data_IF_257595124809
#
_entry.id   IF_257595124809
#
_cell.length_a   1.000
_cell.length_b   1.000
_cell.length_c   1.000
_cell.angle_alpha   90.00
_cell.angle_beta   90.00
_cell.angle_gamma   90.00
#
_symmetry.space_group_name_H-M   'P 1'
#
loop_
_entity.id
_entity.type
_entity.pdbx_description
1 polymer ?
#
# COMPACT_ATOMS: atom_id res chain seq x y z
N UNK A 1 -56.82 4.76 -33.01
CA UNK A 1 -56.54 4.02 -31.25
C UNK A 1 -54.82 3.92 -31.33
N UNK A 2 -54.00 3.28 -32.00
CA UNK A 2 -52.54 3.07 -31.91
C UNK A 2 -51.75 4.43 -31.36
N UNK A 3 -51.98 5.54 -32.33
CA UNK A 3 -51.61 6.60 -32.44
C UNK A 3 -51.25 7.13 -30.95
N UNK A 4 -53.04 7.32 -30.41
CA UNK A 4 -53.59 8.07 -29.45
C UNK A 4 -52.28 7.69 -28.05
N UNK A 5 -52.04 5.78 -28.25
CA UNK A 5 -51.36 5.41 -27.14
C UNK A 5 -50.00 5.57 -27.36
N UNK A 6 -49.50 5.74 -28.49
CA UNK A 6 -48.13 6.23 -28.34
C UNK A 6 -47.50 7.69 -27.64
N UNK A 7 -48.97 8.58 -27.93
CA UNK A 7 -48.65 9.93 -28.07
C UNK A 7 -48.82 10.23 -25.89
N UNK A 8 -49.60 9.11 -26.04
CA UNK A 8 -49.82 9.33 -24.27
C UNK A 8 -48.40 8.60 -23.39
N UNK A 9 -48.32 7.65 -24.54
CA UNK A 9 -46.97 6.79 -23.42
C UNK A 9 -45.95 7.57 -23.44
N UNK A 10 -45.41 8.78 -24.78
CA UNK A 10 -44.29 9.57 -24.54
C UNK A 10 -44.85 11.17 -23.73
N UNK A 11 -45.87 11.12 -23.71
CA UNK A 11 -46.48 12.35 -22.55
C UNK A 11 -46.21 11.83 -20.88
N UNK A 12 -45.95 10.41 -21.32
CA UNK A 12 -45.68 9.74 -19.56
C UNK A 12 -44.57 9.48 -19.27
N UNK A 13 -43.82 9.58 -20.55
CA UNK A 13 -42.06 9.35 -20.23
C UNK A 13 -41.96 11.05 -19.72
N UNK A 14 -41.84 11.79 -21.02
CA UNK A 14 -42.00 13.39 -20.59
C UNK A 14 -42.32 13.56 -19.26
N UNK A 15 -43.95 13.74 -18.53
CA UNK A 15 -43.67 13.33 -16.96
C UNK A 15 -43.49 12.75 -16.32
N UNK A 16 -42.79 11.79 -16.12
CA UNK A 16 -41.94 11.29 -15.29
C UNK A 16 -40.57 11.51 -15.18
N UNK A 17 -39.79 12.22 -16.44
CA UNK A 17 -38.95 12.48 -16.38
C UNK A 17 -38.79 14.48 -15.68
N UNK A 18 -39.92 14.93 -15.98
CA UNK A 18 -40.24 16.10 -15.06
C UNK A 18 -40.67 15.96 -13.51
N UNK A 19 -41.15 15.34 -13.45
CA UNK A 19 -41.20 14.81 -12.04
C UNK A 19 -39.82 14.29 -10.75
N UNK A 20 -38.93 14.10 -11.79
CA UNK A 20 -37.65 14.06 -11.03
C UNK A 20 -36.87 14.94 -10.70
N UNK A 21 -37.59 16.08 -11.45
CA UNK A 21 -36.55 17.45 -11.29
C UNK A 21 -37.06 17.94 -9.67
N UNK A 22 -35.82 17.42 -8.46
CA UNK A 22 -36.49 17.72 -7.31
C UNK A 22 -35.79 19.83 -7.08
N UNK A 23 -36.81 20.40 -7.03
CA UNK A 23 -36.63 21.95 -6.26
C UNK A 23 -35.15 22.21 -5.07
N UNK A 24 -34.20 22.61 -5.52
CA UNK A 24 -33.22 22.81 -4.97
C UNK A 24 -32.22 23.84 -4.34
N UNK A 25 -32.94 24.92 -4.56
CA UNK A 25 -32.47 26.12 -4.59
C UNK A 25 -34.05 27.16 -5.06
N UNK A 26 -33.73 28.47 -3.67
CA UNK A 26 -34.95 28.83 -3.87
C UNK A 26 -35.15 30.30 -4.92
N UNK A 27 -33.80 30.03 -5.43
CA UNK A 27 -33.58 30.96 -7.02
C UNK A 27 -33.41 30.65 -8.38
N UNK A 28 -33.73 31.00 -9.30
CA UNK A 28 -33.76 30.71 -10.50
C UNK A 28 -32.50 30.77 -11.01
N UNK A 29 -30.95 31.32 -10.04
CA UNK A 29 -30.17 31.45 -11.22
C UNK A 29 -29.58 29.73 -11.62
N UNK A 30 -28.95 29.44 -12.81
CA UNK A 30 -28.36 28.50 -13.35
C UNK A 30 -26.88 28.25 -12.75
N UNK A 31 -26.65 27.29 -11.93
CA UNK A 31 -25.72 26.74 -11.25
C UNK A 31 -24.86 25.73 -11.79
N UNK A 32 -23.71 25.18 -12.04
CA UNK A 32 -22.69 24.04 -12.30
C UNK A 32 -22.45 23.80 -10.55
N UNK A 33 -22.47 23.14 -9.85
CA UNK A 33 -21.78 22.26 -8.25
C UNK A 33 -21.19 21.17 -8.48
N UNK A 34 -19.86 21.54 -8.22
CA UNK A 34 -18.88 20.89 -8.22
C UNK A 34 -18.23 20.08 -7.06
N UNK A 35 -18.07 18.64 -6.37
CA UNK A 35 -17.31 18.39 -5.46
C UNK A 35 -16.53 17.43 -5.70
N UNK A 36 -15.52 16.78 -4.67
CA UNK A 36 -14.48 16.33 -5.01
C UNK A 36 -14.63 14.91 -3.33
N UNK A 37 -14.41 14.09 -3.88
CA UNK A 37 -13.83 13.56 -2.26
C UNK A 37 -12.80 12.18 -2.76
N UNK A 38 -11.54 12.01 -1.96
CA UNK A 38 -10.17 11.91 -2.16
C UNK A 38 -10.53 10.52 -1.40
N UNK A 39 -9.73 9.44 -1.33
CA UNK A 39 -9.42 8.16 -0.84
C UNK A 39 -7.51 7.82 -1.25
N UNK A 40 -7.07 8.74 -0.28
CA UNK A 40 -5.55 8.20 -0.86
C UNK A 40 -4.79 6.95 -0.28
N UNK A 41 -5.47 6.21 0.46
CA UNK A 41 -5.35 4.71 1.10
C UNK A 41 -5.77 3.68 -0.32
N UNK A 42 -6.92 3.82 -1.19
CA UNK A 42 -6.99 3.46 -2.65
C UNK A 42 -6.90 3.86 -3.88
N UNK A 43 -5.94 5.37 -3.75
CA UNK A 43 -5.36 5.94 -5.12
C UNK A 43 -6.21 6.21 -5.91
N UNK A 44 -7.74 6.76 -5.05
CA UNK A 44 -8.80 7.14 -6.39
C UNK A 44 -9.72 8.53 -5.67
N UNK A 45 -9.57 9.20 -6.71
CA UNK A 45 -10.74 9.96 -6.32
C UNK A 45 -11.92 9.92 -7.17
N UNK A 46 -12.94 10.84 -6.73
CA UNK A 46 -14.43 11.02 -7.55
C UNK A 46 -15.02 12.41 -7.47
N UNK A 47 -15.06 13.07 -8.40
CA UNK A 47 -15.52 13.99 -8.55
C UNK A 47 -17.20 13.87 -9.02
N UNK A 48 -17.75 14.49 -8.57
CA UNK A 48 -19.68 14.97 -8.88
C UNK A 48 -19.75 16.54 -9.21
N UNK A 49 -20.87 16.42 -10.08
CA UNK A 49 -21.06 17.59 -10.65
C UNK A 49 -22.69 17.57 -10.53
N UNK A 50 -23.35 18.82 -10.35
CA UNK A 50 -24.88 18.75 -10.16
C UNK A 50 -24.68 19.77 -11.08
N UNK A 51 -25.64 19.67 -12.28
CA UNK A 51 -26.43 20.68 -13.08
C UNK A 51 -27.91 21.38 -12.31
N UNK A 52 -27.68 22.58 -12.14
CA UNK A 52 -28.88 23.18 -11.40
C UNK A 52 -29.18 24.22 -12.70
N UNK A 53 -30.47 24.07 -13.04
CA UNK A 53 -31.53 25.05 -13.80
C UNK A 53 -32.50 25.82 -13.38
N UNK A 54 -32.83 26.93 -13.37
CA UNK A 54 -34.27 27.72 -12.56
C UNK A 54 -34.65 26.88 -11.26
N UNK A 55 -33.73 26.87 -10.60
CA UNK A 55 -33.56 26.17 -9.05
C UNK A 55 -33.97 24.89 -9.57
N UNK A 56 -34.19 24.04 -10.44
CA UNK A 56 -34.36 22.80 -10.29
C UNK A 56 -32.60 21.83 -10.77
N UNK A 57 -32.76 20.68 -9.63
CA UNK A 57 -31.51 19.75 -10.39
C UNK A 57 -31.93 18.99 -11.26
N UNK A 58 -31.35 19.49 -12.49
CA UNK A 58 -31.58 18.73 -13.76
C UNK A 58 -30.66 17.56 -14.26
N UNK A 59 -29.54 17.36 -13.65
CA UNK A 59 -28.71 16.53 -14.18
C UNK A 59 -27.24 15.71 -12.85
N UNK A 60 -27.03 15.07 -12.93
CA UNK A 60 -25.68 14.79 -12.16
C UNK A 60 -24.90 14.00 -12.72
N UNK A 61 -23.77 14.04 -12.74
CA UNK A 61 -22.28 13.72 -13.04
C UNK A 61 -21.71 12.97 -11.93
N UNK A 62 -20.55 12.26 -12.61
CA UNK A 62 -19.24 11.92 -11.71
C UNK A 62 -18.60 11.37 -12.46
N UNK A 63 -17.45 11.37 -12.13
CA UNK A 63 -15.85 11.34 -13.00
C UNK A 63 -15.00 10.73 -11.60
N UNK A 64 -14.62 9.38 -11.59
CA UNK A 64 -13.33 9.12 -11.05
C UNK A 64 -12.59 8.90 -11.64
N UNK A 65 -11.34 9.47 -10.73
CA UNK A 65 -9.96 10.18 -10.82
C UNK A 65 -8.82 9.04 -10.25
N UNK A 66 -8.05 7.86 -11.12
CA UNK A 66 -7.35 7.58 -10.75
C UNK A 66 -6.09 7.00 -11.97
N UNK A 67 -4.83 6.51 -11.41
CA UNK A 67 -4.37 7.34 -10.29
C UNK A 67 -4.04 8.82 -10.18
N UNK A 68 -4.19 8.85 -8.57
CA UNK A 68 -4.32 10.26 -7.64
C UNK A 68 -2.76 10.67 -7.46
N UNK A 69 -2.15 9.45 -7.34
CA UNK A 69 -0.32 9.96 -6.95
C UNK A 69 -0.14 10.72 -6.16
N UNK A 70 -1.12 11.13 -4.91
CA UNK A 70 -0.74 12.14 -3.46
C UNK A 70 -0.84 13.31 -4.44
N UNK A 71 -1.50 13.73 -5.42
CA UNK A 71 -1.94 15.15 -5.99
C UNK A 71 -2.94 15.74 -5.32
N UNK A 72 -2.83 17.16 -5.01
CA UNK A 72 -3.60 17.64 -3.81
C UNK A 72 -4.75 17.98 -4.63
N UNK A 73 -6.18 18.05 -3.53
CA UNK A 73 -7.36 17.78 -3.66
C UNK A 73 -7.78 19.35 -4.53
N UNK A 74 -7.29 20.00 -4.36
CA UNK A 74 -7.18 21.56 -5.10
C UNK A 74 -6.96 21.16 -6.62
N UNK A 75 -5.92 20.55 -7.31
CA UNK A 75 -5.43 20.29 -8.51
C UNK A 75 -6.18 19.17 -9.09
N UNK A 76 -6.98 18.57 -8.37
CA UNK A 76 -7.88 17.70 -8.81
C UNK A 76 -9.48 18.09 -8.97
N UNK A 77 -9.95 18.90 -8.41
CA UNK A 77 -10.89 19.71 -8.85
C UNK A 77 -10.68 21.08 -9.93
N UNK A 78 -9.55 21.52 -9.94
CA UNK A 78 -9.63 22.40 -11.58
C UNK A 78 -9.30 21.45 -12.85
N UNK A 79 -8.16 20.15 -12.25
CA UNK A 79 -8.60 19.43 -13.33
C UNK A 79 -10.05 18.84 -13.64
N UNK A 80 -11.17 18.79 -12.71
CA UNK A 80 -12.33 17.70 -12.68
C UNK A 80 -13.38 18.98 -13.69
N UNK A 81 -13.11 20.51 -13.02
CA UNK A 81 -13.62 21.68 -13.85
C UNK A 81 -13.35 21.79 -15.07
N UNK A 82 -12.13 22.12 -15.39
CA UNK A 82 -11.60 22.23 -16.74
C UNK A 82 -12.19 20.68 -17.85
N UNK A 83 -11.74 19.72 -17.39
CA UNK A 83 -12.47 18.51 -18.24
C UNK A 83 -14.00 18.64 -18.75
N UNK A 84 -14.72 19.23 -17.55
CA UNK A 84 -16.22 19.28 -17.77
C UNK A 84 -16.06 20.30 -18.63
N UNK A 85 -15.68 21.18 -18.84
CA UNK A 85 -15.91 22.45 -19.69
C UNK A 85 -15.38 22.10 -20.76
N UNK A 86 -14.11 21.54 -21.18
CA UNK A 86 -13.79 21.16 -22.57
C UNK A 86 -14.05 20.68 -23.76
N UNK A 87 -15.67 20.06 -23.27
CA UNK A 87 -16.62 18.88 -24.00
C UNK A 87 -18.12 20.09 -23.43
N UNK A 88 -18.02 20.85 -22.63
CA UNK A 88 -19.30 21.66 -22.39
C UNK A 88 -20.03 22.55 -23.61
N UNK A 89 -21.65 22.49 -23.89
CA UNK A 89 -22.51 23.26 -24.34
C UNK A 89 -23.09 24.26 -23.92
N UNK A 90 -23.17 24.08 -22.54
CA UNK A 90 -23.80 25.42 -21.72
C UNK A 90 -22.77 25.92 -20.33
N UNK A 91 -23.25 26.98 -20.37
CA UNK A 91 -22.20 27.79 -19.68
C UNK A 91 -23.05 28.70 -18.04
N UNK A 92 -22.95 27.94 -17.22
CA UNK A 92 -23.55 28.62 -15.92
C UNK A 92 -24.15 30.17 -15.45
N UNK A 93 -24.71 30.39 -14.81
CA UNK A 93 -24.50 31.93 -14.26
C UNK A 93 -23.60 32.10 -12.91
N UNK A 94 -22.88 30.63 -12.11
CA UNK A 94 -22.05 30.94 -11.55
C UNK A 94 -21.68 29.20 -11.23
N UNK A 95 -20.53 29.02 -10.40
CA UNK A 95 -20.06 27.91 -10.31
C UNK A 95 -19.40 27.66 -9.09
N UNK A 96 -19.89 26.61 -8.86
CA UNK A 96 -19.65 26.34 -6.76
C UNK A 96 -19.09 25.40 -6.80
N UNK A 97 -17.82 25.60 -6.23
CA UNK A 97 -16.87 24.48 -5.35
C UNK A 97 -16.82 24.23 -4.40
N UNK A 98 -16.55 23.15 -4.02
CA UNK A 98 -16.61 21.96 -2.64
C UNK A 98 -15.18 22.69 -1.89
N UNK A 99 -14.04 22.73 -2.94
CA UNK A 99 -12.70 23.26 -2.58
C UNK A 99 -12.24 24.26 -3.51
N UNK A 100 -11.35 25.28 -2.96
CA UNK A 100 -11.01 26.50 -3.71
C UNK A 100 -9.77 26.14 -4.58
N UNK A 101 -9.55 25.91 -5.61
CA UNK A 101 -8.34 25.26 -6.61
C UNK A 101 -7.34 26.54 -6.49
N UNK A 102 -7.53 27.68 -5.72
CA UNK A 102 -6.18 28.33 -5.63
C UNK A 102 -5.58 28.74 -4.53
N UNK A 103 -6.09 27.47 -3.77
CA UNK A 103 -5.36 27.61 -2.57
C UNK A 103 -4.09 26.75 -2.45
N UNK A 104 -3.55 25.76 -3.63
CA UNK A 104 -2.88 25.68 -4.09
C UNK A 104 -2.10 25.98 -4.45
N UNK A 105 -0.27 26.46 -3.68
CA UNK A 105 0.36 27.61 -4.60
C UNK A 105 0.63 27.27 -6.30
N UNK A 106 0.16 25.96 -6.98
CA UNK A 106 0.73 25.63 -8.06
C UNK A 106 -0.36 25.80 -8.79
N UNK A 107 -1.91 26.24 -8.80
CA UNK A 107 -3.17 26.07 -9.20
C UNK A 107 -3.28 27.81 -9.68
N UNK A 108 -3.68 28.29 -10.81
CA UNK A 108 -4.55 29.40 -11.56
C UNK A 108 -6.11 29.06 -12.21
N UNK A 109 -6.77 29.67 -11.48
CA UNK A 109 -8.33 29.15 -11.79
C UNK A 109 -8.87 30.54 -12.93
N UNK A 110 -7.44 31.37 -13.19
CA UNK A 110 -7.55 32.53 -14.65
C UNK A 110 -8.16 32.03 -15.72
N UNK A 111 -7.27 30.58 -16.28
CA UNK A 111 -7.66 30.59 -17.85
C UNK A 111 -9.16 29.86 -17.27
N UNK A 112 -9.29 29.19 -16.74
CA UNK A 112 -11.21 28.71 -16.45
C UNK A 112 -11.85 29.88 -16.74
N UNK A 113 -11.73 30.74 -15.63
CA UNK A 113 -12.47 31.99 -15.62
C UNK A 113 -12.40 32.55 -16.77
N UNK A 114 -11.60 32.72 -17.56
CA UNK A 114 -11.80 33.41 -19.12
C UNK A 114 -12.23 32.63 -20.01
N UNK A 115 -12.43 31.45 -20.02
CA UNK A 115 -13.14 29.99 -20.95
C UNK A 115 -14.49 30.43 -20.66
N UNK A 116 -14.87 30.44 -19.53
CA UNK A 116 -16.41 30.64 -18.96
C UNK A 116 -16.90 31.91 -19.58
N UNK A 117 -16.13 33.17 -19.09
CA UNK A 117 -16.13 34.45 -19.53
C UNK A 117 -16.93 34.67 -21.05
N UNK A 118 -15.41 33.93 -22.23
CA UNK A 118 -15.82 34.04 -23.67
C UNK A 118 -16.96 33.36 -24.21
N UNK A 119 -17.03 32.01 -23.10
CA UNK A 119 -18.30 31.21 -23.53
C UNK A 119 -19.67 31.88 -23.62
N UNK A 120 -19.88 32.35 -22.52
CA UNK A 120 -20.79 32.88 -21.38
C UNK A 120 -21.29 34.31 -21.76
N UNK A 121 -20.41 34.92 -22.50
CA UNK A 121 -19.95 36.53 -23.02
C UNK A 121 -20.29 37.50 -21.49
N UNK A 122 -20.41 37.33 -20.50
CA UNK A 122 -20.05 37.51 -18.94
C UNK A 122 -19.82 36.92 -18.08
N UNK A 123 -19.06 37.86 -16.79
CA UNK A 123 -18.16 37.08 -16.16
C UNK A 123 -19.21 35.96 -15.09
N UNK A 124 -18.50 35.06 -15.18
CA UNK A 124 -19.15 33.94 -14.38
C UNK A 124 -18.32 34.04 -12.93
N UNK A 125 -18.68 34.39 -11.72
CA UNK A 125 -18.22 33.73 -10.49
C UNK A 125 -17.87 32.27 -10.12
N UNK A 126 -16.59 32.14 -9.82
CA UNK A 126 -16.40 30.54 -8.81
C UNK A 126 -16.60 31.08 -7.59
N UNK A 127 -17.29 30.36 -6.70
CA UNK A 127 -17.59 30.27 -5.67
C UNK A 127 -17.48 29.13 -4.88
N UNK A 128 -16.49 29.41 -3.60
CA UNK A 128 -16.48 28.08 -2.32
C UNK A 128 -17.47 28.66 -1.38
N UNK A 129 -18.77 28.41 -1.30
CA UNK A 129 -19.94 28.94 -0.21
C UNK A 129 -20.04 27.85 1.15
N UNK A 130 -19.49 28.67 2.30
CA UNK A 130 -19.69 28.42 3.75
C UNK A 130 -20.71 27.90 4.45
N UNK A 131 -21.62 28.57 4.20
CA UNK A 131 -23.03 28.62 4.52
C UNK A 131 -24.37 28.81 3.99
N UNK A 132 -25.76 28.30 4.18
CA UNK A 132 -26.72 28.92 3.22
C UNK A 132 -27.00 27.85 2.39
N UNK A 133 -28.34 28.06 1.62
CA UNK A 133 -28.52 26.54 0.77
C UNK A 133 -27.71 26.86 -0.31
N UNK A 134 -26.71 27.46 -1.17
CA UNK A 134 -25.25 27.06 -1.89
C UNK A 134 -24.68 26.26 -1.20
N UNK A 135 -24.38 26.26 0.22
CA UNK A 135 -23.59 25.50 0.98
C UNK A 135 -23.95 23.99 1.38
N UNK A 136 -25.28 24.07 1.33
CA UNK A 136 -25.85 22.73 1.29
C UNK A 136 -25.75 21.60 -0.31
N UNK A 137 -26.20 22.75 -1.02
CA UNK A 137 -25.58 21.95 -2.58
C UNK A 137 -24.22 21.60 -2.42
N UNK A 138 -23.42 22.02 -1.98
CA UNK A 138 -21.89 21.54 -2.28
C UNK A 138 -21.83 20.72 -1.38
N UNK A 139 -22.26 20.86 0.25
CA UNK A 139 -22.57 19.51 0.46
C UNK A 139 -23.26 17.94 0.12
N UNK A 140 -24.31 18.65 -0.30
CA UNK A 140 -24.80 17.02 -0.89
C UNK A 140 -23.95 16.53 -1.92
N UNK A 141 -23.69 17.53 -3.35
CA UNK A 141 -22.44 16.70 -4.04
C UNK A 141 -21.36 16.32 -3.41
N UNK A 142 -20.61 16.65 -2.15
CA UNK A 142 -19.71 16.12 -1.62
C UNK A 142 -19.80 14.56 -0.59
N UNK A 143 -20.90 14.67 0.21
CA UNK A 143 -21.85 13.46 0.19
C UNK A 143 -21.69 12.44 -0.90
N UNK A 144 -22.40 12.64 -2.12
CA UNK A 144 -22.27 11.95 -3.66
C UNK A 144 -20.75 11.40 -3.93
N UNK A 145 -19.76 11.93 -3.76
CA UNK A 145 -18.99 11.87 -4.18
C UNK A 145 -18.09 10.94 -3.15
N UNK A 146 -18.52 11.00 -1.69
CA UNK A 146 -17.81 9.96 -0.90
C UNK A 146 -18.79 9.06 -0.86
N UNK A 147 -20.03 8.80 -0.81
CA UNK A 147 -20.76 7.45 -1.11
C UNK A 147 -20.38 6.53 -2.31
N UNK A 148 -19.72 7.45 -3.40
CA UNK A 148 -19.17 6.92 -5.05
C UNK A 148 -17.84 6.23 -4.51
N UNK A 149 -17.23 7.19 -3.72
CA UNK A 149 -15.42 6.32 -3.58
C UNK A 149 -15.84 5.09 -2.53
N UNK A 150 -16.83 4.47 -1.92
CA UNK A 150 -17.20 4.00 -0.66
C UNK A 150 -17.69 3.02 -1.73
N UNK A 151 -18.41 2.92 -2.57
CA UNK A 151 -19.20 1.98 -3.37
C UNK A 151 -18.06 1.63 -4.68
N UNK A 152 -17.61 2.36 -5.10
CA UNK A 152 -16.18 1.82 -5.78
C UNK A 152 -15.44 0.61 -4.85
N UNK A 153 -14.87 1.18 -3.71
CA UNK A 153 -14.34 0.48 -2.82
C UNK A 153 -14.87 -0.86 -2.32
N UNK A 154 -16.05 -1.08 -1.95
CA UNK A 154 -16.36 -1.98 -1.66
C UNK A 154 -16.66 -3.30 -3.31
N UNK A 155 -16.77 -2.40 -4.41
CA UNK A 155 -16.74 -3.11 -5.56
C UNK A 155 -15.50 -3.79 -5.74
N UNK A 156 -14.82 -2.90 -5.57
CA UNK A 156 -13.25 -3.52 -5.88
C UNK A 156 -12.44 -4.92 -5.03
N UNK A 157 -12.95 -4.58 -3.47
CA UNK A 157 -12.57 -5.43 -2.70
C UNK A 157 -13.73 -6.81 -3.38
N UNK A 158 -14.94 -6.79 -3.99
CA UNK A 158 -15.97 -7.78 -4.56
C UNK A 158 -15.10 -8.14 -5.49
N UNK A 159 -14.36 -7.35 -6.39
CA UNK A 159 -13.89 -7.89 -7.22
C UNK A 159 -12.09 -8.48 -6.76
N UNK A 160 -11.50 -8.10 -5.88
CA UNK A 160 -10.52 -8.74 -5.29
C UNK A 160 -10.86 -10.28 -4.48
N UNK A 161 -11.97 -10.56 -3.86
CA UNK A 161 -12.39 -11.29 -3.37
C UNK A 161 -12.50 -12.50 -4.29
N UNK A 162 -13.56 -12.11 -5.41
CA UNK A 162 -13.99 -13.27 -6.35
C UNK A 162 -12.99 -12.96 -7.60
N UNK A 163 -12.24 -12.14 -8.13
CA UNK A 163 -11.43 -12.17 -9.34
C UNK A 163 -10.26 -13.32 -9.20
N UNK A 164 -9.83 -14.34 -9.19
CA UNK A 164 -8.97 -15.42 -9.00
C UNK A 164 -7.68 -14.78 -10.19
N UNK A 165 -6.67 -14.11 -9.81
CA UNK A 165 -5.43 -13.38 -10.97
C UNK A 165 -5.45 -14.62 -12.05
N UNK A 166 -4.85 -14.10 -12.99
CA UNK A 166 -4.65 -15.28 -14.02
C UNK A 166 -2.99 -15.07 -13.52
N UNK A 167 -2.34 -14.99 -13.08
CA UNK A 167 -0.99 -15.73 -12.52
C UNK A 167 -1.50 -16.71 -11.66
N UNK A 168 -2.41 -16.84 -10.52
CA UNK A 168 -2.71 -17.26 -9.32
C UNK A 168 -3.58 -18.51 -10.26
N UNK A 169 -4.22 -18.67 -11.13
CA UNK A 169 -4.46 -20.06 -12.13
C UNK A 169 -3.41 -20.48 -12.91
N UNK A 170 -2.79 -19.52 -13.35
CA UNK A 170 -1.40 -20.09 -14.12
C UNK A 170 -0.34 -21.16 -13.23
N UNK A 171 -0.31 -20.77 -11.88
CA UNK A 171 0.34 -21.40 -11.02
C UNK A 171 0.07 -22.95 -10.42
N UNK A 172 -1.50 -22.96 -10.45
CA UNK A 172 -2.33 -23.86 -9.83
C UNK A 172 -1.76 -24.66 -11.26
N UNK A 173 -2.37 -24.74 -12.26
CA UNK A 173 -2.27 -25.31 -13.56
C UNK A 173 -1.12 -26.13 -13.82
N UNK A 174 0.36 -24.88 -13.89
CA UNK A 174 1.40 -25.24 -13.72
C UNK A 174 2.53 -26.17 -12.95
N UNK A 175 1.51 -26.08 -11.28
CA UNK A 175 1.93 -27.20 -10.31
C UNK A 175 0.78 -28.11 -10.55
N UNK A 176 0.07 -28.01 -11.50
CA UNK A 176 -1.15 -29.13 -10.81
C UNK A 176 -1.80 -29.54 -9.74
N UNK A 177 -1.34 -28.24 -9.15
CA UNK A 177 -2.75 -28.66 -7.79
C UNK A 177 -4.24 -28.43 -8.01
N UNK A 178 -4.45 -29.07 -6.99
CA UNK A 178 -5.89 -29.63 -6.84
C UNK A 178 -6.92 -27.87 -6.23
N UNK A 179 -6.43 -27.23 -5.73
CA UNK A 179 -6.85 -26.23 -5.41
C UNK A 179 -6.04 -24.74 -5.83
N UNK A 180 -6.70 -23.67 -5.98
CA UNK A 180 -6.24 -22.48 -6.02
C UNK A 180 -5.25 -22.16 -5.33
N UNK A 181 -3.58 -21.57 -5.30
CA UNK A 181 -2.70 -21.33 -4.80
C UNK A 181 -3.34 -19.49 -3.99
N UNK A 182 -4.21 -18.81 -3.57
CA UNK A 182 -4.67 -18.06 -3.10
C UNK A 182 -3.72 -17.47 -2.35
N UNK A 183 -3.27 -18.15 -1.09
CA UNK A 183 -2.56 -17.48 -0.12
C UNK A 183 -0.89 -18.37 -0.21
N UNK A 184 0.03 -18.17 -0.37
CA UNK A 184 1.34 -18.33 -1.36
C UNK A 184 2.36 -17.81 0.33
N UNK A 185 2.95 -18.76 0.91
CA UNK A 185 3.80 -18.28 2.01
C UNK A 185 5.45 -18.94 1.30
N UNK A 186 6.61 -18.29 1.90
CA UNK A 186 7.52 -18.37 1.49
C UNK A 186 8.60 -18.27 2.23
N UNK A 187 9.88 -18.99 2.18
CA UNK A 187 10.67 -19.24 3.37
C UNK A 187 12.11 -18.94 2.59
N UNK A 188 12.80 -17.90 3.50
CA UNK A 188 14.30 -18.14 2.42
C UNK A 188 14.77 -17.53 4.34
N UNK A 189 16.22 -18.59 4.07
CA UNK A 189 17.06 -18.46 5.08
C UNK A 189 18.63 -17.84 4.61
N UNK A 190 18.75 -16.75 5.43
CA UNK A 190 19.97 -16.07 5.20
C UNK A 190 21.03 -15.85 6.83
N UNK A 191 22.34 -16.24 6.31
CA UNK A 191 23.53 -16.01 7.15
C UNK A 191 23.82 -15.10 7.29
N UNK A 192 23.65 -14.18 9.01
CA UNK A 192 24.28 -13.26 8.82
C UNK A 192 25.70 -13.45 9.55
N UNK A 193 27.14 -13.35 8.63
CA UNK A 193 28.40 -14.02 8.94
C UNK A 193 28.57 -12.84 10.24
N UNK A 194 29.12 -14.22 11.23
CA UNK A 194 29.11 -13.69 12.16
C UNK A 194 28.30 -13.34 13.48
N UNK A 195 26.89 -13.63 13.30
CA UNK A 195 25.68 -12.92 13.86
C UNK A 195 24.39 -13.71 14.58
N UNK A 196 24.35 -14.94 13.48
CA UNK A 196 23.49 -15.71 13.62
C UNK A 196 22.83 -16.08 12.24
N UNK A 197 21.56 -16.80 12.48
CA UNK A 197 21.26 -17.31 11.18
C UNK A 197 19.76 -16.64 11.70
N UNK A 198 18.98 -16.08 10.48
CA UNK A 198 17.69 -15.72 10.24
C UNK A 198 17.04 -16.00 9.17
N UNK A 199 16.05 -16.51 9.39
CA UNK A 199 15.12 -17.04 8.70
C UNK A 199 13.44 -15.98 8.09
N UNK A 200 13.10 -15.49 7.54
CA UNK A 200 12.05 -14.46 7.00
C UNK A 200 10.73 -15.44 6.20
N UNK A 201 9.70 -15.41 6.71
CA UNK A 201 8.25 -15.82 5.89
C UNK A 201 8.21 -14.56 5.64
N UNK A 202 7.95 -14.16 4.18
CA UNK A 202 6.42 -13.71 2.95
C UNK A 202 5.31 -14.26 2.63
N UNK A 203 4.35 -13.41 2.10
CA UNK A 203 2.80 -13.91 2.26
C UNK A 203 2.42 -13.28 1.26
N UNK A 204 1.91 -13.94 0.08
CA UNK A 204 1.49 -13.44 -1.38
C UNK A 204 -0.23 -13.91 -0.79
N UNK A 205 -0.78 -12.96 -1.12
CA UNK A 205 -2.26 -13.25 -1.50
C UNK A 205 -3.02 -13.17 -2.39
N UNK A 206 -3.56 -13.86 -3.15
CA UNK A 206 -4.04 -13.04 -4.96
C UNK A 206 -3.09 -13.22 -5.56
N UNK A 207 -1.76 -13.05 -5.89
CA UNK A 207 -0.19 -12.89 -5.99
C UNK A 207 0.32 -11.62 -6.08
N UNK A 208 -0.28 -10.97 -4.81
CA UNK A 208 -0.03 -9.98 -4.16
C UNK A 208 0.77 -9.39 -2.62
N UNK A 209 1.75 -9.18 -2.46
CA UNK A 209 2.30 -9.16 -1.37
C UNK A 209 1.23 -9.07 -0.44
N UNK A 210 1.25 -9.77 0.59
CA UNK A 210 0.71 -9.57 2.55
C UNK A 210 1.33 -9.08 3.13
N UNK A 211 2.17 -7.77 3.65
CA UNK A 211 3.05 -7.48 4.19
C UNK A 211 2.86 -7.74 5.37
N UNK A 212 1.63 -7.25 5.79
CA UNK A 212 1.34 -7.39 7.65
C UNK A 212 0.78 -8.88 7.93
N UNK A 213 1.15 -9.74 6.99
CA UNK A 213 1.43 -11.62 7.60
C UNK A 213 2.95 -11.57 7.48
N UNK A 214 3.31 -10.96 7.11
CA UNK A 214 5.42 -11.11 7.20
C UNK A 214 5.78 -11.73 8.30
N UNK A 215 6.89 -12.57 8.15
CA UNK A 215 7.31 -13.07 9.96
C UNK A 215 8.86 -12.61 9.65
N UNK A 216 9.69 -12.88 10.65
CA UNK A 216 10.97 -13.04 11.21
C UNK A 216 11.61 -14.21 11.90
N UNK A 217 12.57 -14.36 11.69
CA UNK A 217 12.31 -16.10 12.88
C UNK A 217 14.02 -15.82 13.25
N UNK A 218 14.82 -15.99 14.42
CA UNK A 218 16.04 -15.72 14.64
C UNK A 218 16.04 -17.04 14.95
N UNK A 219 17.35 -17.79 14.76
CA UNK A 219 17.58 -18.85 15.22
C UNK A 219 18.69 -18.53 15.94
N UNK A 220 19.17 -18.93 17.23
CA UNK A 220 20.16 -19.58 18.14
C UNK A 220 20.76 -20.67 18.47
N UNK A 221 20.44 -21.62 17.84
CA UNK A 221 21.17 -22.89 18.55
C UNK A 221 21.71 -23.83 17.33
N UNK A 222 22.07 -23.07 16.05
CA UNK A 222 22.21 -24.04 15.09
C UNK A 222 23.96 -23.32 14.64
N UNK A 223 24.94 -24.16 14.34
CA UNK A 223 26.00 -24.06 14.25
C UNK A 223 26.18 -23.09 12.58
N UNK A 224 27.29 -22.29 13.08
CA UNK A 224 27.19 -21.67 11.53
C UNK A 224 27.80 -22.44 10.51
N UNK A 225 26.80 -21.85 9.73
CA UNK A 225 26.13 -22.81 8.13
C UNK A 225 25.32 -23.98 8.09
N UNK A 226 24.47 -24.03 9.22
CA UNK A 226 23.39 -25.71 8.65
C UNK A 226 22.40 -24.92 8.42
N UNK A 227 21.77 -24.38 7.12
CA UNK A 227 20.95 -23.84 6.85
C UNK A 227 19.62 -25.13 6.59
N UNK A 228 19.67 -26.26 6.93
CA UNK A 228 18.89 -27.66 7.09
C UNK A 228 17.81 -27.24 8.74
N UNK A 229 18.84 -27.49 9.50
CA UNK A 229 18.57 -27.27 11.05
C UNK A 229 17.96 -26.02 11.00
N UNK A 230 18.30 -24.87 10.46
CA UNK A 230 17.87 -23.65 10.49
C UNK A 230 16.01 -23.52 9.63
N UNK A 231 15.93 -24.25 8.66
CA UNK A 231 14.94 -24.34 7.79
C UNK A 231 13.69 -25.49 8.43
N UNK A 232 14.35 -26.52 9.26
CA UNK A 232 13.61 -27.38 9.97
C UNK A 232 12.70 -26.64 11.42
N UNK A 233 13.69 -25.58 12.19
CA UNK A 233 12.97 -25.38 12.80
C UNK A 233 12.19 -23.80 12.79
N UNK A 234 12.28 -23.28 12.05
CA UNK A 234 11.13 -22.08 11.05
C UNK A 234 9.87 -22.85 11.05
N UNK A 235 10.09 -24.08 9.87
CA UNK A 235 8.56 -24.89 9.87
C UNK A 235 8.26 -25.58 10.49
N UNK A 236 9.05 -26.01 11.90
CA UNK A 236 8.22 -26.88 13.10
C UNK A 236 7.53 -25.63 13.94
N UNK A 237 8.06 -24.42 14.00
CA UNK A 237 7.45 -23.18 14.39
C UNK A 237 6.41 -22.40 13.86
N UNK A 238 6.20 -22.48 12.71
CA UNK A 238 5.32 -21.85 12.04
C UNK A 238 4.33 -22.90 11.94
N UNK A 239 4.43 -23.87 11.74
CA UNK A 239 2.98 -24.68 11.78
C UNK A 239 2.30 -25.42 12.76
N UNK A 240 3.37 -25.32 13.76
CA UNK A 240 2.82 -25.41 14.79
C UNK A 240 1.97 -24.75 16.09
N UNK A 241 2.41 -23.56 15.21
CA UNK A 241 1.54 -22.01 16.13
C UNK A 241 0.43 -22.35 15.18
N UNK A 242 0.43 -21.94 13.55
CA UNK A 242 -1.03 -22.28 12.66
C UNK A 242 -1.97 -23.26 13.06
N UNK A 243 -1.51 -24.58 13.43
CA UNK A 243 -2.31 -26.08 13.99
C UNK A 243 -3.21 -25.36 15.45
N UNK A 244 -1.89 -24.48 16.41
CA UNK A 244 -2.88 -24.49 17.56
C UNK A 244 -3.82 -22.88 17.05
N UNK A 245 -2.78 -22.06 16.44
CA UNK A 245 -4.40 -20.97 16.32
C UNK A 245 -5.79 -21.29 15.42
N UNK A 246 -5.83 -22.26 14.29
CA UNK A 246 -6.45 -23.08 13.40
C UNK A 246 -6.61 -21.86 12.46
N UNK A 247 -5.28 -21.62 12.02
CA UNK A 247 -5.16 -20.74 10.92
C UNK A 247 -4.18 -19.36 10.94
N UNK A 248 -4.15 -18.34 10.08
CA UNK A 248 -4.87 -18.88 8.28
C UNK A 248 -3.64 -19.85 7.71
N UNK A 249 -4.06 -20.89 7.63
CA UNK A 249 -3.61 -21.89 6.54
C UNK A 249 -3.31 -21.19 5.13
N UNK A 250 -2.31 -21.76 4.55
CA UNK A 250 -1.50 -21.62 3.50
C UNK A 250 -2.21 -22.37 2.32
N UNK A 251 -2.41 -22.15 0.81
CA UNK A 251 -2.70 -23.15 -0.18
C UNK A 251 -1.61 -23.46 -0.41
N UNK A 252 0.09 -23.28 -0.57
CA UNK A 252 0.66 -23.27 -1.17
C UNK A 252 2.09 -22.66 -0.27
N UNK A 253 2.96 -23.83 -0.15
CA UNK A 253 4.24 -23.41 0.59
C UNK A 253 5.72 -23.17 -0.59
N UNK A 254 6.17 -22.36 -0.52
CA UNK A 254 7.59 -22.48 -1.33
C UNK A 254 8.80 -22.51 -0.50
N UNK A 255 9.85 -23.25 -0.38
CA UNK A 255 11.01 -22.83 0.15
C UNK A 255 12.54 -22.70 -1.03
N UNK A 256 12.65 -21.31 -0.79
CA UNK A 256 13.79 -20.99 -1.60
C UNK A 256 15.40 -21.92 -1.13
N UNK A 257 14.66 -22.87 -2.09
CA UNK A 257 15.67 -24.13 -1.81
C UNK A 257 15.91 -24.80 -2.56
N UNK A 258 16.99 -25.99 -3.06
CA UNK A 258 16.88 -27.43 -3.81
C UNK A 258 16.13 -28.34 -2.97
N UNK A 259 16.40 -29.51 -3.26
CA UNK A 259 15.78 -30.68 -2.82
C UNK A 259 16.76 -30.88 -1.28
N UNK A 260 17.31 -30.65 -1.12
CA UNK A 260 17.65 -30.56 0.60
C UNK A 260 17.09 -30.01 1.71
N UNK A 261 16.80 -28.66 1.16
CA UNK A 261 15.93 -27.85 1.88
C UNK A 261 14.83 -28.09 2.18
N UNK A 262 14.05 -28.67 1.43
CA UNK A 262 12.56 -28.87 0.74
C UNK A 262 12.46 -30.33 1.83
N UNK A 263 13.43 -31.04 1.49
CA UNK A 263 13.03 -32.24 2.46
C UNK A 263 13.03 -31.85 3.95
N UNK A 264 14.32 -31.12 4.35
CA UNK A 264 13.91 -31.12 6.15
C UNK A 264 12.90 -29.90 6.58
N UNK A 265 12.10 -29.28 4.97
CA UNK A 265 10.94 -28.78 5.37
C UNK A 265 9.87 -29.46 5.55
N UNK A 266 9.81 -30.74 4.66
CA UNK A 266 8.64 -31.80 4.91
C UNK A 266 9.13 -32.59 6.10
N UNK A 267 10.08 -33.34 6.28
CA UNK A 267 10.16 -33.87 8.07
C UNK A 267 9.67 -33.05 9.06
N UNK A 268 10.18 -31.52 9.13
CA UNK A 268 9.22 -30.54 9.85
C UNK A 268 7.77 -30.61 9.95
N UNK A 269 7.17 -30.78 8.29
CA UNK A 269 5.52 -30.61 8.45
C UNK A 269 4.90 -32.19 9.36
N UNK A 270 5.94 -33.12 8.66
CA UNK A 270 5.27 -34.96 9.43
C UNK A 270 5.34 -34.53 10.91
N UNK A 271 6.26 -33.93 11.34
CA UNK A 271 6.61 -33.82 13.17
C UNK A 271 5.19 -32.78 13.32
N UNK A 272 4.99 -31.92 13.12
CA UNK A 272 3.76 -31.25 13.17
C UNK A 272 2.73 -31.56 12.79
N UNK A 273 1.93 -32.80 12.27
CA UNK A 273 0.94 -33.32 11.74
C UNK A 273 0.36 -32.26 10.96
N UNK A 274 1.19 -31.11 10.03
CA UNK A 274 0.47 -30.67 8.90
C UNK A 274 0.81 -30.83 7.20
N UNK A 275 1.96 -32.01 7.14
CA UNK A 275 1.82 -32.48 5.99
C UNK A 275 0.49 -33.27 5.57
N UNK A 276 0.59 -32.71 4.02
CA UNK A 276 -0.81 -32.66 3.45
C UNK A 276 -1.57 -32.23 3.49
N UNK A 277 -1.90 -31.18 4.25
CA UNK A 277 -2.76 -29.95 4.42
C UNK A 277 -2.24 -29.13 3.50
N UNK A 278 -1.37 -29.03 2.63
CA UNK A 278 -1.42 -28.37 1.67
C UNK A 278 0.08 -28.37 1.05
N UNK A 279 -0.10 -28.28 -0.23
CA UNK A 279 1.32 -28.43 -1.20
C UNK A 279 2.49 -27.88 -0.87
N UNK A 280 3.82 -28.28 -0.78
CA UNK A 280 4.68 -27.59 -0.73
C UNK A 280 5.97 -28.08 -1.55
N UNK A 281 6.73 -27.14 -2.22
CA UNK A 281 7.77 -26.90 -3.58
C UNK A 281 9.04 -26.44 -3.11
N UNK A 282 10.35 -26.66 -3.20
CA UNK A 282 11.43 -26.08 -3.42
C UNK A 282 11.47 -25.64 -4.84
N UNK A 283 11.96 -24.07 -4.52
CA UNK A 283 12.37 -23.05 -5.88
C UNK A 283 14.11 -23.10 -6.20
N UNK A 284 14.79 -23.42 -6.38
CA UNK A 284 16.00 -23.12 -6.60
C UNK A 284 16.49 -22.62 -7.28
N UNK A 285 17.51 -21.82 -6.92
CA UNK A 285 18.02 -20.26 -8.30
C UNK A 285 18.85 -20.78 -9.44
N UNK A 286 18.96 -21.80 -9.62
CA UNK A 286 19.37 -22.34 -11.35
C UNK A 286 18.54 -22.57 -12.10
N UNK A 287 18.26 -21.69 -12.87
CA UNK A 287 17.01 -22.01 -14.16
C UNK A 287 15.46 -22.16 -13.15
N UNK A 288 15.22 -21.54 -12.11
CA UNK A 288 14.17 -21.49 -11.29
C UNK A 288 13.41 -23.35 -11.75
N UNK A 289 14.62 -24.37 -10.89
CA UNK A 289 14.22 -25.08 -10.84
C UNK A 289 12.96 -25.44 -9.47
N UNK A 290 11.47 -26.04 -9.89
CA UNK A 290 10.61 -26.64 -8.95
C UNK A 290 11.10 -28.26 -8.60
N UNK A 291 11.56 -28.16 -7.36
CA UNK A 291 11.58 -29.83 -6.73
C UNK A 291 9.91 -29.70 -6.26
N UNK A 292 9.29 -30.92 -5.90
CA UNK A 292 8.35 -31.65 -5.42
C UNK A 292 8.52 -32.85 -4.42
N UNK A 293 8.05 -32.98 -2.95
CA UNK A 293 8.67 -33.60 -2.06
C UNK A 293 8.19 -35.06 -2.71
N UNK A 294 9.26 -36.18 -2.71
CA UNK A 294 9.31 -37.57 -3.16
C UNK A 294 9.94 -37.37 -4.97
N UNK A 295 9.81 -36.65 -5.62
CA UNK A 295 10.90 -36.43 -7.17
C UNK A 295 12.31 -36.60 -6.81
N UNK A 296 12.37 -37.38 -8.05
CA UNK A 296 14.09 -37.35 -7.97
C UNK A 296 14.62 -36.14 -8.95
N UNK A 297 13.95 -35.82 -9.79
CA UNK A 297 14.38 -34.19 -10.88
C UNK A 297 13.05 -33.31 -10.78
N UNK A 298 13.79 -32.44 -10.84
CA UNK A 298 13.06 -31.00 -10.90
C UNK A 298 12.47 -30.90 -12.10
N UNK A 299 11.04 -30.25 -11.52
CA UNK A 299 9.61 -29.69 -12.93
C UNK A 299 10.47 -28.36 -13.15
N UNK A 300 10.09 -28.17 -14.69
CA UNK A 300 10.65 -26.95 -15.30
C UNK A 300 9.08 -26.46 -15.47
N UNK A 301 8.94 -25.05 -15.14
CA UNK A 301 7.97 -24.27 -16.06
C UNK A 301 8.35 -23.32 -16.83
N UNK A 302 7.74 -23.13 -18.14
CA UNK A 302 7.80 -22.57 -19.18
C UNK A 302 8.52 -20.80 -19.02
N UNK A 303 9.47 -20.68 -19.45
CA UNK A 303 10.33 -19.32 -19.05
C UNK A 303 9.16 -18.23 -18.78
N UNK A 304 8.44 -18.09 -19.76
CA UNK A 304 7.43 -16.92 -20.37
C UNK A 304 6.31 -16.87 -19.81
N UNK A 305 6.10 -17.65 -18.54
CA UNK A 305 4.62 -18.25 -18.44
C UNK A 305 4.28 -17.52 -17.03
N UNK A 306 3.51 -17.17 -16.50
CA UNK A 306 2.82 -16.34 -15.60
C UNK A 306 3.25 -17.10 -14.01
N UNK A 307 2.89 -18.17 -14.54
CA UNK A 307 3.30 -18.75 -13.22
C UNK A 307 5.07 -18.81 -12.73
N UNK A 308 5.75 -18.63 -13.60
CA UNK A 308 7.06 -18.53 -12.86
C UNK A 308 7.24 -17.16 -12.23
N UNK A 309 6.65 -16.18 -13.19
CA UNK A 309 7.11 -14.77 -12.89
C UNK A 309 6.46 -14.44 -11.59
N UNK A 310 5.65 -15.17 -11.19
CA UNK A 310 4.87 -15.10 -9.69
C UNK A 310 5.71 -15.94 -9.23
N UNK A 311 6.08 -17.06 -9.18
CA UNK A 311 7.36 -17.37 -8.26
C UNK A 311 8.62 -16.79 -7.82
N UNK A 312 9.15 -16.53 -9.05
CA UNK A 312 9.92 -15.12 -8.94
C UNK A 312 9.85 -14.29 -8.27
N UNK A 313 8.78 -13.43 -8.35
CA UNK A 313 8.49 -12.88 -7.51
C UNK A 313 7.99 -12.84 -5.83
N UNK A 314 7.39 -13.97 -5.66
CA UNK A 314 8.01 -14.77 -4.49
C UNK A 314 8.83 -14.48 -3.92
N UNK A 315 10.42 -15.28 -4.60
CA UNK A 315 11.21 -15.63 -4.02
C UNK A 315 11.80 -14.12 -3.81
N UNK A 316 12.08 -13.49 -4.82
CA UNK A 316 12.60 -12.04 -4.81
C UNK A 316 12.03 -11.11 -3.33
N UNK A 317 10.91 -11.43 -3.27
CA UNK A 317 10.29 -10.67 -2.54
C UNK A 317 10.59 -11.47 -0.50
N UNK A 318 11.08 -12.77 -0.74
CA UNK A 318 11.47 -13.06 0.51
C UNK A 318 13.06 -12.72 0.69
N UNK A 319 13.89 -12.93 -0.29
CA UNK A 319 15.26 -12.38 -0.44
C UNK A 319 15.46 -11.07 0.36
N UNK A 320 14.73 -10.56 -0.56
CA UNK A 320 14.62 -8.84 -0.06
C UNK A 320 14.19 -8.33 1.75
N UNK A 321 13.19 -9.09 1.53
CA UNK A 321 12.94 -9.01 3.16
C UNK A 321 14.04 -9.63 4.08
N UNK A 322 14.19 -10.73 3.60
CA UNK A 322 15.54 -11.08 4.59
C UNK A 322 16.62 -9.98 4.81
N UNK A 323 17.16 -9.46 3.45
CA UNK A 323 18.47 -8.77 3.46
C UNK A 323 18.02 -7.16 4.27
N UNK A 324 16.70 -6.96 3.94
CA UNK A 324 16.09 -5.60 4.60
C UNK A 324 16.81 -5.54 6.21
N UNK A 325 16.12 -6.67 6.76
CA UNK A 325 16.16 -7.25 8.07
C UNK A 325 17.17 -7.46 8.94
N UNK A 326 18.27 -8.12 8.34
CA UNK A 326 19.55 -8.09 8.02
C UNK A 326 20.47 -6.50 8.56
N UNK A 327 20.31 -5.82 7.19
CA UNK A 327 20.47 -4.37 7.04
C UNK A 327 20.66 -3.52 8.55
N UNK A 328 18.68 -3.91 9.35
CA UNK A 328 18.40 -3.16 10.07
C UNK A 328 18.90 -3.50 11.43
N UNK A 329 19.74 -4.97 11.19
CA UNK A 329 20.19 -5.63 12.68
C UNK A 329 21.65 -5.42 12.72
N UNK A 330 22.35 -5.13 11.71
CA UNK A 330 23.51 -4.88 11.38
C UNK A 330 23.81 -3.39 11.75
N UNK A 331 23.04 -2.40 11.29
CA UNK A 331 22.71 -1.09 11.88
C UNK A 331 22.76 -1.02 13.41
N UNK A 332 21.71 -1.74 13.86
CA UNK A 332 21.51 -1.82 15.13
C UNK A 332 22.94 -2.78 16.34
N UNK A 333 23.12 -3.56 15.64
CA UNK A 333 24.61 -4.14 16.50
C UNK A 333 25.70 -3.07 16.54
N UNK A 334 25.95 -2.52 14.95
CA UNK A 334 27.22 -1.39 14.78
C UNK A 334 26.83 -0.04 16.20
N UNK A 335 25.70 0.50 16.00
CA UNK A 335 25.15 1.23 16.95
C UNK A 335 25.23 0.96 18.57
N UNK A 336 25.37 -0.46 18.61
CA UNK A 336 25.33 -0.99 19.96
C UNK A 336 26.51 -1.26 20.70
N UNK A 337 27.39 -1.87 19.61
CA UNK A 337 28.84 -1.68 20.04
C UNK A 337 29.88 -0.48 20.11
N UNK A 338 30.01 0.71 18.77
CA UNK A 338 30.78 1.96 19.46
C UNK A 338 30.02 2.69 20.37
N UNK A 339 29.24 2.55 21.07
CA UNK A 339 29.18 2.99 22.37
C UNK A 339 29.16 2.67 23.62
N UNK A 340 29.37 1.14 23.23
CA UNK A 340 29.25 0.28 24.70
C UNK A 340 30.71 0.32 24.96
N UNK A 341 31.69 0.48 24.22
CA UNK A 341 33.22 0.39 23.96
C UNK A 341 33.69 1.68 24.66
N UNK A 342 32.51 2.89 25.45
CA UNK A 342 32.78 3.82 25.85
C UNK A 342 32.41 3.89 27.59
N UNK A 343 33.90 3.82 28.24
CA UNK A 343 33.88 3.06 29.79
C UNK A 343 32.98 3.75 30.80
N UNK A 344 31.74 3.47 31.24
CA UNK A 344 30.95 3.74 31.70
C UNK A 344 29.37 4.60 31.30
N UNK A 345 29.59 3.55 29.91
CA UNK A 345 28.11 4.20 29.36
C UNK A 345 27.59 2.60 29.04
N UNK A 346 26.47 2.48 29.77
CA UNK A 346 25.73 1.11 30.22
C UNK A 346 25.13 1.33 28.63
N UNK A 347 24.16 -0.39 28.98
CA UNK A 347 23.12 -0.55 27.60
C UNK A 347 22.19 0.09 28.14
N UNK A 348 21.96 0.59 29.06
CA UNK A 348 20.62 1.35 29.25
C UNK A 348 20.58 2.89 28.07
N UNK A 349 22.04 3.37 28.58
CA UNK A 349 22.18 4.37 28.06
C UNK A 349 22.34 4.64 26.70
N UNK A 350 22.76 3.74 26.27
CA UNK A 350 23.22 3.34 25.10
C UNK A 350 21.88 3.16 24.21
N UNK A 351 20.68 2.46 24.70
CA UNK A 351 18.95 2.30 24.39
C UNK A 351 18.33 3.68 24.27
N UNK A 352 18.79 4.29 25.15
CA UNK A 352 18.12 5.83 25.30
C UNK A 352 18.69 7.15 24.36
N UNK A 353 20.17 6.97 23.78
CA UNK A 353 20.72 7.72 22.71
C UNK A 353 20.37 7.07 21.59
N UNK A 354 20.08 5.78 21.00
CA UNK A 354 19.57 5.77 19.84
C UNK A 354 18.06 5.43 20.15
N UNK A 355 17.45 5.89 20.92
CA UNK A 355 15.74 6.39 20.62
C UNK A 355 15.47 6.92 19.95
N UNK A 356 17.04 8.05 20.65
CA UNK A 356 16.92 9.56 20.24
C UNK A 356 17.25 10.20 18.95
N UNK A 357 18.33 9.71 18.93
CA UNK A 357 19.42 9.86 17.95
C UNK A 357 19.69 9.07 16.39
N UNK A 358 19.32 7.97 16.87
CA UNK A 358 19.14 7.00 15.61
C UNK A 358 20.54 6.15 15.36
N UNK A 359 21.26 6.75 15.70
CA UNK A 359 22.62 6.36 15.15
C UNK A 359 24.05 6.97 16.20
N UNK A 360 25.08 6.51 16.16
CA UNK A 360 26.35 6.81 17.17
C UNK A 360 27.24 7.65 16.07
N UNK A 361 26.89 7.60 14.58
CA UNK A 361 27.45 9.02 14.17
C UNK A 361 26.35 10.16 14.07
N UNK A 362 25.23 9.85 14.61
CA UNK A 362 24.47 11.33 15.22
C UNK A 362 24.27 11.58 16.40
N UNK A 363 24.84 10.67 17.51
CA UNK A 363 25.55 10.73 19.03
C UNK A 363 26.64 11.67 18.71
N UNK A 364 27.64 11.42 17.84
CA UNK A 364 28.77 12.10 17.53
C UNK A 364 29.15 13.67 17.67
N UNK A 365 28.01 13.66 16.25
CA UNK A 365 27.77 15.04 15.72
C UNK A 365 26.62 15.97 16.53
N UNK A 366 25.95 15.58 17.10
CA UNK A 366 24.80 16.04 18.62
C UNK A 366 25.14 17.05 19.33
N UNK A 367 24.33 17.96 19.67
CA UNK A 367 24.71 19.38 20.34
C UNK A 367 24.53 18.56 21.63
N UNK A 368 25.71 19.58 22.50
CA UNK A 368 25.94 18.97 24.28
C UNK A 368 24.57 19.19 24.92
N UNK A 369 23.89 19.95 24.59
CA UNK A 369 22.99 20.54 25.23
C UNK A 369 21.84 19.14 24.99
N UNK A 370 20.91 18.58 24.18
CA UNK A 370 20.19 17.72 23.53
C UNK A 370 21.22 16.13 24.30
N UNK A 371 22.47 15.79 24.16
CA UNK A 371 22.63 14.56 24.99
C UNK A 371 22.62 15.01 26.23
N UNK A 372 22.90 16.48 26.91
CA UNK A 372 22.94 16.15 28.42
C UNK A 372 21.29 15.83 29.06
N UNK A 373 20.37 16.69 28.28
CA UNK A 373 18.98 16.16 28.29
C UNK A 373 18.79 14.47 28.51
N UNK A 374 19.10 14.05 27.76
CA UNK A 374 18.53 12.31 27.81
C UNK A 374 19.37 11.83 28.68
N UNK A 375 20.98 12.11 29.15
CA UNK A 375 21.82 11.05 29.75
C UNK A 375 22.52 11.80 30.63
N UNK A 376 22.23 12.68 30.79
CA UNK A 376 23.21 13.99 31.91
C UNK A 376 24.17 14.32 31.71
N UNK A 377 24.99 14.87 32.28
CA UNK A 377 26.00 15.63 31.76
C UNK A 377 27.40 14.45 32.31
N UNK A 378 27.81 14.27 33.47
CA UNK A 378 28.55 13.38 33.41
C UNK A 378 28.80 12.26 32.39
N UNK A 379 27.67 11.64 32.03
CA UNK A 379 27.30 11.02 30.19
C UNK A 379 27.97 11.11 29.17
N UNK A 380 27.38 12.50 29.11
CA UNK A 380 27.40 13.33 27.74
C UNK A 380 29.26 13.57 27.90
N UNK A 381 29.86 14.57 29.17
CA UNK A 381 31.14 14.58 29.00
C UNK A 381 32.05 12.87 28.34
N UNK A 382 31.78 12.04 28.85
CA UNK A 382 32.27 11.06 28.52
C UNK A 382 31.94 10.29 27.10
N UNK A 383 31.05 10.83 26.60
CA UNK A 383 30.87 10.56 25.06
C UNK A 383 31.97 11.22 24.28
N UNK A 384 31.89 12.67 24.73
CA UNK A 384 33.13 13.82 23.90
C UNK A 384 33.67 13.40 24.32
N UNK A 385 34.54 13.47 25.43
CA UNK A 385 36.19 12.72 25.55
C UNK A 385 36.49 11.59 24.43
N UNK A 386 35.47 10.31 24.33
CA UNK A 386 36.00 9.44 23.22
C UNK A 386 35.93 10.14 22.30
N UNK A 387 35.00 10.17 21.36
CA UNK A 387 35.13 10.90 19.87
C UNK A 387 36.50 11.99 20.05
N UNK A 388 36.33 12.52 20.76
CA UNK A 388 37.68 13.82 20.78
C UNK A 388 39.48 12.91 20.51
N UNK A 389 39.29 12.29 21.82
CA UNK A 389 40.21 11.24 21.55
C UNK A 389 40.95 10.83 19.93
N UNK A 390 39.12 9.98 19.65
CA UNK A 390 39.30 9.16 18.27
C UNK A 390 39.90 10.36 17.18
N UNK A 391 39.81 11.27 17.61
CA UNK A 391 39.96 12.39 16.22
C UNK A 391 41.64 13.32 16.83
N UNK A 392 42.43 12.89 17.82
CA UNK A 392 43.62 12.84 17.94
C UNK A 392 44.63 12.13 17.32
N UNK A 393 43.91 10.52 17.33
CA UNK A 393 44.74 9.85 17.29
C UNK A 393 45.26 9.20 15.06
N UNK A 394 43.64 10.09 14.51
CA UNK A 394 43.61 10.05 13.30
C UNK A 394 44.37 10.99 13.13
N UNK A 395 44.37 12.41 13.28
CA UNK A 395 45.51 13.12 12.70
C UNK A 395 46.91 12.74 13.35
N UNK A 396 47.79 12.20 14.41
CA UNK A 396 48.78 11.62 13.99
C UNK A 396 49.21 10.59 12.96
N UNK A 397 48.06 9.90 12.28
CA UNK A 397 48.24 9.16 11.40
C UNK A 397 48.21 9.67 10.04
N UNK A 398 48.08 10.85 9.68
CA UNK A 398 48.04 11.45 8.02
C UNK A 398 49.27 12.63 8.28
#
# INVERSE_FOLDING_TARGET
>A
YEAAADLRDRLKALRKYAEKQKIVSQDFEDRDVFALHTDEEADVACGVIFKVREGKMIGRQHKYMRPIEHRLEEELMLALAEDFYAGAHFFPDEVLLSLDPNEAATEDTEPLKQLLREKKGRRVPLRVPQRGDKASLVRMAASNAKLLVGEWKVQKMKRGESHIPHSVKALQESLHLDDLPRRVEAFDISHLGGTGTVASCVVFRDGQPKKSDYRTFKIRDVDEGDDYEAMREVIRRRYRRIKNEDGPWPDLVVIDGGKGQLSSAVESLEETDTLGRFPVIGLAKRLEEVFRPGDSDPYHIAKDSSALQLLQKVRDEAHRFAVTFQRKQRKQKTLHSELLDIGGIGPKTVQKLMREFGSAKRVEEADPSALEEVIGPAKTQKIRAYYANGKAAKREHE
#
